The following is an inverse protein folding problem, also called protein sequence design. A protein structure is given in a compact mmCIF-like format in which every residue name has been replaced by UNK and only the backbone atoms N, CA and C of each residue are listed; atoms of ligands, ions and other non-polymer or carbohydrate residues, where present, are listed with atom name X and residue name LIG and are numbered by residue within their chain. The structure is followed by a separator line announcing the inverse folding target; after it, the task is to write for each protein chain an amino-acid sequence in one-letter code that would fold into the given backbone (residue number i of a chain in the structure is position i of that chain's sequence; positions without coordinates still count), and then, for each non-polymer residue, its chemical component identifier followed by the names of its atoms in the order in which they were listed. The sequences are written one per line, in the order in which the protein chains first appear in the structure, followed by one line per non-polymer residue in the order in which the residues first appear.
data_IF_685069675463
#
_entry.id   IF_685069675463
#
_cell.length_a   1.000
_cell.length_b   1.000
_cell.length_c   1.000
_cell.angle_alpha   90.00
_cell.angle_beta   90.00
_cell.angle_gamma   90.00
#
_symmetry.space_group_name_H-M   'P 1'
#
loop_
_entity.id
_entity.type
_entity.pdbx_description
1 polymer ?
#
# COMPACT_ATOMS: atom_id res chain seq x y z
N UNK A 1 4.49 -24.29 -4.34
CA UNK A 1 5.16 -22.51 -3.43
C UNK A 1 6.01 -23.12 -2.56
N UNK A 2 6.56 -24.73 -2.35
CA UNK A 2 7.54 -24.52 -1.21
C UNK A 2 8.88 -24.62 -1.68
N UNK A 3 9.20 -24.74 -3.10
CA UNK A 3 10.08 -25.04 -3.85
C UNK A 3 10.84 -23.30 -4.05
N UNK A 4 12.34 -23.71 -3.15
CA UNK A 4 13.02 -22.06 -3.35
C UNK A 4 14.01 -22.52 -4.55
N UNK A 5 13.73 -22.75 -5.30
CA UNK A 5 14.42 -22.91 -6.78
C UNK A 5 13.54 -22.29 -7.49
N UNK A 6 12.08 -21.70 -7.43
CA UNK A 6 11.34 -21.12 -8.23
C UNK A 6 11.00 -19.77 -7.71
N UNK A 7 10.54 -18.75 -9.16
CA UNK A 7 11.31 -17.25 -8.27
C UNK A 7 9.09 -17.04 -8.06
N UNK A 8 9.13 -16.35 -6.89
CA UNK A 8 8.13 -15.64 -6.08
C UNK A 8 7.90 -14.47 -6.29
N UNK A 9 6.40 -14.15 -6.62
CA UNK A 9 5.98 -12.88 -6.95
C UNK A 9 4.83 -12.50 -5.53
N UNK A 10 4.76 -11.86 -4.86
CA UNK A 10 4.21 -11.25 -3.64
C UNK A 10 3.23 -10.47 -3.62
N UNK A 11 2.01 -10.17 -3.50
CA UNK A 11 0.98 -8.92 -2.67
C UNK A 11 0.49 -9.49 -1.93
N UNK A 12 0.64 -8.60 -0.58
CA UNK A 12 -0.24 -8.69 0.55
C UNK A 12 -1.34 -7.29 0.48
N UNK A 13 -1.94 -7.75 0.70
CA UNK A 13 -3.27 -6.19 0.40
C UNK A 13 -4.10 -6.48 1.64
N UNK A 14 -4.44 -5.11 2.18
CA UNK A 14 -5.68 -5.35 3.49
C UNK A 14 -6.47 -4.39 2.88
N UNK A 15 -7.70 -5.04 2.99
CA UNK A 15 -8.86 -4.46 2.58
C UNK A 15 -9.02 -3.13 2.75
N UNK A 16 -9.44 -1.96 1.37
CA UNK A 16 -9.63 -0.92 1.44
C UNK A 16 -11.14 -0.89 0.32
N UNK A 17 -12.07 -0.80 1.18
CA UNK A 17 -13.10 -0.69 0.55
C UNK A 17 -13.94 0.53 -0.50
N UNK A 18 -13.30 1.34 0.18
CA UNK A 18 -13.50 2.85 -0.58
C UNK A 18 -12.53 2.76 -2.13
N UNK A 19 -11.28 2.17 -2.07
CA UNK A 19 -10.47 2.13 -3.12
C UNK A 19 -10.98 0.87 -3.86
N UNK A 20 -10.85 -0.49 -3.57
CA UNK A 20 -11.42 -2.17 -3.79
C UNK A 20 -12.84 -2.02 -4.54
N UNK A 21 -13.33 -1.43 -3.76
CA UNK A 21 -14.97 -1.78 -4.27
C UNK A 21 -16.05 -0.56 -4.92
N UNK A 22 -15.55 0.58 -3.73
CA UNK A 22 -15.67 1.79 -5.09
C UNK A 22 -15.27 2.84 -5.35
N UNK A 23 -14.21 2.20 -5.69
CA UNK A 23 -13.00 2.78 -6.88
C UNK A 23 -12.72 4.20 -6.76
N UNK A 24 -12.40 4.75 -5.53
CA UNK A 24 -11.94 5.74 -4.68
C UNK A 24 -10.46 5.98 -5.08
N UNK A 25 -10.03 6.89 -5.39
CA UNK A 25 -8.87 7.48 -6.04
C UNK A 25 -7.83 8.22 -5.13
N UNK A 26 -8.60 8.69 -4.65
CA UNK A 26 -7.47 9.18 -2.94
C UNK A 26 -6.81 8.21 -2.14
N UNK A 27 -6.53 7.26 -2.52
CA UNK A 27 -5.32 6.06 -2.07
C UNK A 27 -4.92 5.12 -3.29
N UNK A 28 -4.10 4.46 -3.02
CA UNK A 28 -2.91 3.83 -3.93
C UNK A 28 -3.66 2.25 -3.50
N UNK A 29 -4.31 1.72 -2.87
CA UNK A 29 -4.92 0.46 -2.34
C UNK A 29 -5.07 -0.11 -3.48
N UNK A 30 -6.29 0.28 -4.93
CA UNK A 30 -6.89 -0.64 -5.47
C UNK A 30 -5.60 -0.77 -6.69
N UNK A 31 -4.60 0.63 -7.07
CA UNK A 31 -3.88 0.50 -8.24
C UNK A 31 -2.94 -0.47 -7.89
N UNK A 32 -2.78 -0.87 -6.37
CA UNK A 32 -1.26 -1.74 -5.99
C UNK A 32 -1.79 -3.04 -5.83
N UNK A 33 -3.28 -3.47 -5.57
CA UNK A 33 -4.01 -4.52 -5.63
C UNK A 33 -3.91 -4.57 -7.00
N UNK A 34 -4.18 -4.30 -8.47
CA UNK A 34 -4.33 -4.60 -9.62
C UNK A 34 -2.93 -5.19 -10.10
N UNK A 35 -1.97 -4.28 -10.05
CA UNK A 35 -0.36 -4.23 -9.83
C UNK A 35 -0.26 -5.28 -9.57
N UNK A 36 -0.57 -5.87 -8.29
CA UNK A 36 -0.23 -7.10 -7.71
C UNK A 36 -0.52 -7.98 -8.32
N UNK A 37 -1.63 -8.08 -8.72
CA UNK A 37 -2.29 -9.34 -9.66
C UNK A 37 -1.75 -9.70 -10.75
N UNK A 38 -1.64 -8.90 -11.64
CA UNK A 38 -0.80 -8.68 -13.24
C UNK A 38 0.35 -8.90 -12.82
N UNK A 39 1.44 -8.76 -11.70
CA UNK A 39 2.51 -9.25 -11.98
C UNK A 39 2.85 -10.94 -11.28
N UNK A 40 1.98 -11.04 -10.24
CA UNK A 40 1.80 -12.07 -9.64
C UNK A 40 1.31 -13.32 -11.06
N UNK A 41 0.47 -13.25 -11.73
CA UNK A 41 0.02 -14.08 -13.14
C UNK A 41 1.01 -13.98 -13.97
N UNK A 42 2.04 -12.57 -14.43
CA UNK A 42 3.02 -12.71 -15.07
C UNK A 42 4.33 -13.62 -14.82
N UNK A 43 4.47 -13.85 -13.15
CA UNK A 43 5.32 -14.56 -12.59
C UNK A 43 4.65 -15.51 -12.76
N UNK A 44 3.71 -16.33 -12.76
CA UNK A 44 3.40 -17.63 -13.17
C UNK A 44 3.20 -18.10 -14.42
N UNK A 45 3.16 -16.96 -15.52
CA UNK A 45 3.12 -17.42 -16.80
C UNK A 45 4.88 -17.83 -16.86
N UNK A 46 5.34 -16.84 -16.61
CA UNK A 46 7.23 -17.12 -16.13
C UNK A 46 7.68 -18.67 -16.03
N UNK A 47 6.87 -19.76 -16.00
CA UNK A 47 7.21 -20.73 -14.66
C UNK A 47 8.28 -20.20 -13.26
N UNK A 48 7.48 -18.74 -12.99
CA UNK A 48 7.43 -18.92 -11.52
C UNK A 48 6.18 -19.23 -10.60
N UNK A 49 6.21 -18.50 -9.29
CA UNK A 49 4.31 -18.39 -8.83
C UNK A 49 4.46 -16.93 -8.61
N UNK A 50 3.10 -16.65 -8.67
CA UNK A 50 2.14 -15.74 -8.39
C UNK A 50 1.32 -15.96 -6.62
N UNK A 51 1.19 -15.09 -6.16
CA UNK A 51 0.71 -15.03 -4.82
C UNK A 51 -0.11 -13.89 -4.62
N UNK A 52 -1.28 -13.68 -4.35
CA UNK A 52 -2.12 -12.50 -3.62
C UNK A 52 -2.63 -12.59 -2.58
N UNK A 53 -2.45 -12.01 -1.58
CA UNK A 53 -3.10 -12.52 0.04
C UNK A 53 -3.75 -11.64 0.14
N UNK A 54 -5.29 -11.37 0.24
CA UNK A 54 -6.27 -10.57 0.64
C UNK A 54 -6.77 -10.63 2.02
N UNK A 55 -6.21 -9.78 3.00
CA UNK A 55 -6.93 -9.69 4.61
C UNK A 55 -7.78 -8.49 4.35
N UNK A 56 -8.61 -9.45 4.99
CA UNK A 56 -10.02 -8.36 5.25
C UNK A 56 -10.21 -8.09 6.30
N UNK A 57 -9.06 -6.51 6.08
CA UNK A 57 -9.02 -5.86 7.91
C UNK A 57 -9.15 -4.45 6.87
N UNK A 58 -9.93 -4.08 7.11
CA UNK A 58 -10.34 -2.40 6.43
C UNK A 58 -8.98 -1.05 7.27
N UNK A 59 -8.66 -0.63 6.70
CA UNK A 59 -7.32 0.32 6.60
C UNK A 59 -7.40 0.85 7.92
N UNK A 60 -6.56 0.43 8.80
CA UNK A 60 -6.36 1.55 10.36
C UNK A 60 -7.45 1.16 11.05
N UNK A 61 -8.21 -0.01 11.11
CA UNK A 61 -9.48 -0.03 11.92
C UNK A 61 -10.39 1.44 12.41
N UNK A 62 -10.25 1.84 11.20
CA UNK A 62 -10.93 3.53 11.67
C UNK A 62 -12.15 4.03 10.63
N UNK A 63 -12.23 2.92 9.64
CA UNK A 63 -13.01 2.96 8.31
C UNK A 63 -13.15 4.26 7.50
N UNK A 64 -13.91 4.21 6.51
CA UNK A 64 -13.96 5.31 6.03
C UNK A 64 -14.40 6.33 5.80
N UNK A 65 -14.74 6.52 7.29
CA UNK A 65 -15.39 7.91 7.81
C UNK A 65 -13.82 8.84 7.81
N UNK A 66 -12.79 8.56 7.93
CA UNK A 66 -11.91 9.27 8.68
C UNK A 66 -10.75 9.83 6.92
N UNK A 67 -11.61 9.90 5.94
CA UNK A 67 -10.67 10.38 4.69
C UNK A 67 -11.66 11.74 4.21
N UNK A 68 -12.90 11.56 4.68
CA UNK A 68 -13.34 12.81 4.51
C UNK A 68 -13.34 14.06 4.75
N UNK A 69 -11.77 14.48 4.84
CA UNK A 69 -11.74 16.02 5.21
C UNK A 69 -10.92 16.74 4.15
N UNK A 70 -10.49 17.97 4.03
CA UNK A 70 -9.48 18.94 3.40
C UNK A 70 -8.05 18.43 3.58
N UNK A 71 -7.85 18.44 2.39
CA UNK A 71 -6.75 17.42 2.11
C UNK A 71 -5.35 17.95 2.02
N UNK A 72 -4.96 18.12 2.93
CA UNK A 72 -2.86 18.72 2.93
C UNK A 72 -2.31 17.47 3.32
N UNK A 73 -1.54 17.55 2.97
CA UNK A 73 -0.52 15.91 3.15
C UNK A 73 0.29 16.02 4.36
N UNK A 74 0.41 17.22 5.07
CA UNK A 74 1.09 17.81 6.29
C UNK A 74 0.12 17.36 7.35
N UNK A 75 -1.43 16.93 6.97
CA UNK A 75 -2.49 16.78 7.95
C UNK A 75 -2.79 15.49 8.01
N UNK A 76 -2.29 14.53 7.27
CA UNK A 76 -2.51 12.92 7.02
C UNK A 76 -2.63 12.27 7.99
N UNK A 77 -1.12 12.37 8.35
CA UNK A 77 -0.96 11.41 9.83
C UNK A 77 -1.45 12.34 11.25
N UNK A 78 -1.73 13.83 10.93
CA UNK A 78 -2.33 14.00 12.44
C UNK A 78 -3.92 13.63 12.34
N UNK A 79 -4.44 13.86 11.41
CA UNK A 79 -6.07 12.99 11.50
C UNK A 79 -5.96 11.65 11.67
N UNK A 80 -5.03 10.71 11.16
CA UNK A 80 -4.74 9.72 12.13
C UNK A 80 -4.98 9.14 13.56
N UNK A 81 -3.72 10.18 13.75
CA UNK A 81 -3.01 10.17 15.01
C UNK A 81 -4.52 10.69 16.37
N UNK A 82 -5.04 11.94 15.78
CA UNK A 82 -6.29 11.99 16.34
C UNK A 82 -7.38 11.43 16.65
N UNK A 83 -7.60 10.81 15.77
CA UNK A 83 -8.88 10.08 15.52
C UNK A 83 -8.75 8.26 16.27
N UNK A 84 -7.02 7.65 15.50
CA UNK A 84 -6.85 5.79 16.54
C UNK A 84 -5.89 5.90 18.08
N UNK A 85 -5.83 7.46 17.78
CA UNK A 85 -4.40 7.72 19.38
C UNK A 85 -3.86 7.05 18.59
N UNK A 86 -3.25 5.98 17.56
CA UNK A 86 -1.66 5.83 17.17
C UNK A 86 -1.73 6.40 15.87
N UNK A 87 -0.18 6.30 15.06
CA UNK A 87 0.27 6.83 14.16
C UNK A 87 -0.30 5.74 12.63
N UNK A 88 0.28 4.20 13.37
CA UNK A 88 -0.55 3.37 12.49
C UNK A 88 -1.10 1.98 13.68
N UNK A 89 -2.10 1.64 13.36
CA UNK A 89 -2.32 0.33 13.86
C UNK A 89 -2.20 -1.25 13.28
N UNK A 90 -1.24 -0.91 12.28
CA UNK A 90 -0.95 -2.27 11.42
C UNK A 90 -0.80 -3.28 12.54
N UNK A 91 -1.55 -4.42 13.00
CA UNK A 91 -1.09 -5.26 13.54
C UNK A 91 -0.65 -6.52 12.55
N UNK A 92 0.65 -6.32 11.81
CA UNK A 92 1.11 -7.53 10.69
C UNK A 92 1.36 -8.77 11.62
N UNK A 93 0.90 -8.41 12.71
CA UNK A 93 2.12 -10.11 13.28
C UNK A 93 0.62 -11.33 12.73
N UNK A 94 -0.37 -11.25 12.59
CA UNK A 94 -0.75 -12.14 11.52
C UNK A 94 -0.46 -12.73 10.38
N UNK A 95 0.19 -11.65 9.40
CA UNK A 95 1.40 -11.65 8.30
C UNK A 95 1.71 -13.04 8.07
N UNK A 96 2.32 -12.98 9.00
CA UNK A 96 3.65 -14.62 8.00
C UNK A 96 2.61 -15.81 8.73
N UNK A 97 1.58 -16.10 9.19
CA UNK A 97 0.99 -17.17 9.54
C UNK A 97 0.43 -17.64 8.57
N UNK A 98 0.01 -16.88 7.64
CA UNK A 98 -0.45 -17.25 6.13
C UNK A 98 0.69 -17.73 5.30
N UNK A 99 1.58 -17.57 5.23
CA UNK A 99 3.27 -17.22 4.66
C UNK A 99 3.56 -18.62 5.10
N UNK A 100 3.75 -18.78 5.81
CA UNK A 100 4.16 -20.49 6.83
C UNK A 100 3.18 -21.43 6.49
N UNK A 101 2.13 -20.96 6.75
CA UNK A 101 1.43 -22.06 6.11
C UNK A 101 1.00 -22.43 4.43
N UNK A 102 1.32 -21.59 4.00
CA UNK A 102 1.18 -22.07 2.34
C UNK A 102 2.84 -22.55 2.39
N UNK A 103 3.80 -22.60 3.18
CA UNK A 103 4.91 -23.34 3.02
C UNK A 103 6.01 -22.77 2.55
N UNK A 104 5.59 -20.95 2.76
CA UNK A 104 6.89 -19.99 1.76
C UNK A 104 7.91 -19.63 2.66
N UNK A 105 9.08 -20.00 2.36
CA UNK A 105 10.14 -19.80 3.15
C UNK A 105 10.74 -18.54 2.26
N UNK A 106 10.72 -18.51 1.30
CA UNK A 106 11.23 -17.21 0.11
C UNK A 106 10.86 -16.31 -0.26
N UNK A 107 10.72 -15.25 -0.57
CA UNK A 107 10.00 -14.17 -1.38
C UNK A 107 10.80 -13.39 -2.21
N UNK A 108 10.75 -13.47 -3.78
CA UNK A 108 11.86 -12.30 -4.35
C UNK A 108 11.68 -11.32 -4.59
N UNK A 109 10.07 -11.01 -4.90
CA UNK A 109 9.69 -9.89 -5.22
C UNK A 109 8.23 -10.13 -4.30
N UNK A 110 8.13 -8.18 -4.05
CA UNK A 110 7.05 -8.16 -3.14
C UNK A 110 6.65 -7.28 -3.54
N UNK A 111 5.39 -6.39 -4.07
CA UNK A 111 4.78 -5.27 -4.23
C UNK A 111 3.79 -4.66 -3.43
N UNK A 112 4.54 -4.12 -2.20
CA UNK A 112 4.28 -3.10 -1.57
C UNK A 112 5.25 -2.50 -0.75
N UNK A 113 4.64 -1.11 0.06
CA UNK A 113 5.33 -0.21 0.74
C UNK A 113 6.13 -0.68 1.67
N UNK A 114 5.65 -1.54 2.22
CA UNK A 114 5.83 -2.17 3.80
C UNK A 114 7.23 -2.15 3.88
N UNK A 115 8.18 -2.13 5.56
CA UNK A 115 9.51 -2.14 5.71
C UNK A 115 9.88 -3.33 5.95
N UNK A 116 9.51 -4.84 5.34
CA UNK A 116 9.91 -5.82 5.75
C UNK A 116 11.02 -6.69 4.93
N UNK A 117 12.00 -6.69 5.27
CA UNK A 117 13.17 -7.71 4.55
C UNK A 117 12.79 -8.72 3.20
N UNK A 118 13.05 -8.23 2.34
CA UNK A 118 12.41 -9.04 1.06
C UNK A 118 13.87 -8.78 -0.09
N UNK A 119 14.17 -9.73 -1.07
CA UNK A 119 15.34 -9.53 -2.06
C UNK A 119 14.64 -8.23 -3.21
N UNK A 120 13.68 -8.02 -3.35
CA UNK A 120 12.82 -7.66 -4.37
C UNK A 120 11.60 -6.37 -4.06
N UNK A 121 12.12 -5.27 -4.03
CA UNK A 121 10.95 -4.68 -3.83
C UNK A 121 10.25 -4.04 -5.05
N UNK A 122 9.47 -4.09 -5.81
CA UNK A 122 8.22 -3.64 -6.79
C UNK A 122 7.45 -2.43 -6.74
N UNK A 123 7.81 -1.05 -7.21
CA UNK A 123 7.09 -0.06 -6.90
C UNK A 123 6.13 0.20 -7.44
N UNK A 124 4.95 0.85 -7.72
CA UNK A 124 4.02 0.80 -8.25
C UNK A 124 4.46 1.74 -9.47
N UNK A 125 4.16 1.64 -10.47
CA UNK A 125 4.53 2.62 -11.71
C UNK A 125 3.92 4.15 -11.81
N UNK A 126 4.24 5.22 -11.86
CA UNK A 126 4.29 6.64 -11.68
C UNK A 126 3.02 6.48 -12.68
N UNK A 127 2.50 6.12 -13.86
CA UNK A 127 1.69 5.80 -14.55
C UNK A 127 0.53 5.71 -13.87
N UNK A 128 0.74 4.94 -13.23
CA UNK A 128 -0.63 3.90 -12.16
C UNK A 128 -0.97 4.50 -10.72
N UNK A 129 -0.03 5.64 -10.60
CA UNK A 129 -0.80 6.18 -9.49
C UNK A 129 -1.36 7.68 -9.57
N UNK A 130 -2.98 7.45 -9.51
CA UNK A 130 -3.93 8.52 -9.67
C UNK A 130 -3.39 9.60 -8.62
N UNK A 131 -4.16 11.27 -10.03
CA UNK A 131 -3.61 12.03 -9.08
C UNK A 131 -3.44 12.41 -7.63
N UNK A 132 -4.97 12.55 -7.58
CA UNK A 132 -5.29 12.71 -6.02
C UNK A 132 -4.92 11.81 -4.62
N UNK A 133 -4.20 11.11 -5.35
CA UNK A 133 -3.42 9.83 -4.43
C UNK A 133 -2.38 10.56 -3.94
N UNK A 134 -1.54 11.38 -4.70
CA UNK A 134 -0.05 11.94 -4.17
C UNK A 134 0.04 12.48 -2.99
N UNK A 135 -1.40 13.04 -2.37
CA UNK A 135 -1.34 12.94 -1.06
C UNK A 135 -0.53 12.08 0.13
N UNK A 136 -1.50 11.17 -0.27
CA UNK A 136 -1.26 9.93 0.09
C UNK A 136 0.69 9.74 0.37
N UNK A 137 0.87 9.32 -0.90
CA UNK A 137 2.29 9.01 -1.03
C UNK A 137 3.30 10.08 -0.49
N UNK A 138 2.96 11.33 -0.60
CA UNK A 138 3.81 12.39 -0.65
C UNK A 138 4.18 12.32 1.21
N UNK A 139 2.77 12.30 1.73
CA UNK A 139 3.09 12.30 3.54
C UNK A 139 3.72 10.52 3.77
N UNK A 140 3.38 9.69 2.96
CA UNK A 140 4.18 8.57 3.34
C UNK A 140 6.28 8.25 3.17
N UNK A 141 6.29 8.44 1.97
CA UNK A 141 7.36 9.26 1.61
C UNK A 141 8.13 10.05 2.88
N UNK A 142 7.55 11.29 3.02
CA UNK A 142 8.18 11.68 4.45
C UNK A 142 8.21 11.16 5.56
N UNK A 143 7.38 10.53 5.95
CA UNK A 143 7.22 9.33 7.34
C UNK A 143 7.86 8.30 7.03
N UNK A 144 8.89 8.51 6.17
CA UNK A 144 9.99 7.28 5.79
C UNK A 144 9.72 5.99 5.29
N UNK A 145 8.54 5.69 4.51
CA UNK A 145 8.14 5.04 3.95
C UNK A 145 8.79 4.90 2.66
N UNK A 146 9.35 3.68 1.97
CA UNK A 146 10.35 3.83 0.94
C UNK A 146 9.81 3.56 -0.32
N UNK A 147 10.37 4.42 -1.14
CA UNK A 147 10.23 5.11 -2.65
C UNK A 147 11.47 5.08 -3.14
N UNK A 148 11.69 5.29 -4.48
CA UNK A 148 12.75 6.32 -5.10
C UNK A 148 12.85 7.12 -5.50
N UNK A 149 11.60 8.15 -5.02
CA UNK A 149 10.78 9.66 -4.82
C UNK A 149 12.14 10.10 -4.03
N UNK A 150 12.31 11.70 -4.63
CA UNK A 150 12.61 12.58 -3.99
C UNK A 150 11.74 13.13 -2.16
N UNK A 151 12.43 12.43 -1.34
CA UNK A 151 12.04 13.54 0.21
C UNK A 151 11.78 14.81 -0.26
N UNK A 152 10.53 15.66 0.00
CA UNK A 152 9.77 17.12 -0.11
C UNK A 152 10.28 17.68 1.77
N UNK A 153 10.69 18.49 1.46
CA UNK A 153 10.57 19.79 2.32
C UNK A 153 9.14 19.96 3.05
N UNK A 154 9.25 20.30 4.11
CA UNK A 154 7.79 20.61 4.68
C UNK A 154 7.20 21.75 4.42
N UNK A 155 7.96 22.32 3.67
CA UNK A 155 6.73 23.41 2.69
C UNK A 155 6.30 23.02 1.36
N UNK A 156 7.68 22.36 0.97
CA UNK A 156 6.95 21.48 -0.77
C UNK A 156 5.55 20.16 -0.17
N UNK A 157 5.21 20.05 1.24
CA UNK A 157 4.47 18.89 1.29
C UNK A 157 2.51 19.90 1.78
N UNK A 158 3.42 21.14 2.26
CA UNK A 158 2.06 22.18 2.70
C UNK A 158 1.69 22.77 1.24
N UNK A 159 2.40 23.05 0.07
CA UNK A 159 1.62 22.77 -0.88
C UNK A 159 0.96 21.86 -1.79
N UNK A 160 0.99 20.27 -1.14
CA UNK A 160 0.53 19.37 -1.87
C UNK A 160 -0.91 19.48 -1.19
N UNK A 161 -1.90 19.31 -1.82
CA UNK A 161 -3.70 19.91 -1.89
C UNK A 161 -4.10 18.55 -2.37
N UNK A 162 -5.57 17.96 -1.95
CA UNK A 162 -6.14 17.01 -3.14
C UNK A 162 -7.26 17.41 -3.11
N UNK A 163 -8.38 17.28 -3.47
CA UNK A 163 -9.56 17.68 -4.49
C UNK A 163 -10.31 18.75 -2.95
N UNK A 164 -10.53 19.40 -3.58
CA UNK A 164 -11.51 20.65 -3.32
C UNK A 164 -13.14 20.16 -3.74
N UNK A 165 -13.51 19.62 -2.01
CA UNK A 165 -15.05 19.90 -2.88
C UNK A 165 -15.60 20.94 -2.95
N UNK A 166 -16.35 21.29 -3.88
CA UNK A 166 -17.44 21.96 -4.26
C UNK A 166 -18.72 21.57 -3.77
N UNK A 167 -19.16 22.52 -2.27
CA UNK A 167 -20.45 21.80 -1.97
C UNK A 167 -21.82 21.81 -2.84
#
# INVERSE_FOLDING_TARGET
MSDESVRLALRIHDECNGSDVFGSDICTCRPYLIFGIEEAVKEAQNGGSGVVIYFRKEGRALGEVTKRGEDRASDYFKRTENIAGVKDMRFQALMPDILHWLGIRKIDRMLSMSKIPIHERVELPEELIPADSRVEIDAKITAGYFTAGKRMTEEELRAVQGRMWEE
#
